data_IF_035977875471
#
_entry.id   IF_035977875471
#
_cell.length_a   1.000
_cell.length_b   1.000
_cell.length_c   1.000
_cell.angle_alpha   90.00
_cell.angle_beta   90.00
_cell.angle_gamma   90.00
#
_symmetry.space_group_name_H-M   'P 1'
#
loop_
_entity.id
_entity.type
_entity.pdbx_description
1 polymer ?
#
# COMPACT_ATOMS: atom_id res chain seq x y z
N UNK A 1 -25.16 15.25 8.93
CA UNK A 1 -24.26 15.93 9.75
C UNK A 1 -23.47 14.76 9.96
N UNK A 2 -22.20 14.55 9.20
CA UNK A 2 -21.02 13.76 9.43
C UNK A 2 -20.17 14.28 10.23
N UNK A 3 -19.73 13.65 11.51
CA UNK A 3 -18.90 14.03 12.47
C UNK A 3 -17.66 13.56 12.05
N UNK A 4 -16.46 14.19 11.53
CA UNK A 4 -14.91 13.35 11.32
C UNK A 4 -14.63 12.71 12.62
N UNK A 5 -14.16 11.61 11.85
CA UNK A 5 -13.40 10.68 12.74
C UNK A 5 -12.46 11.49 13.80
N UNK A 6 -12.35 11.08 15.00
CA UNK A 6 -11.47 11.84 16.33
C UNK A 6 -9.82 11.96 15.65
N UNK A 7 -8.81 13.07 15.96
CA UNK A 7 -7.69 12.88 15.86
C UNK A 7 -6.82 11.33 16.17
N UNK A 8 -7.37 10.78 17.52
CA UNK A 8 -6.54 9.26 18.19
C UNK A 8 -7.05 8.25 16.64
N UNK A 9 -8.32 8.42 16.44
CA UNK A 9 -9.01 7.48 15.28
C UNK A 9 -7.79 6.93 14.47
N UNK A 10 -8.04 8.71 13.81
CA UNK A 10 -7.02 8.57 12.39
C UNK A 10 -5.69 8.39 12.54
N UNK A 11 -5.22 8.32 13.43
CA UNK A 11 -3.44 7.96 14.24
C UNK A 11 -3.56 6.74 14.38
N UNK A 12 -4.81 6.27 14.62
CA UNK A 12 -5.52 4.93 14.73
C UNK A 12 -4.64 4.03 13.54
N UNK A 13 -5.82 4.10 12.49
CA UNK A 13 -5.80 3.91 10.98
C UNK A 13 -4.82 3.80 10.06
N UNK A 14 -4.03 5.11 10.52
CA UNK A 14 -3.05 5.55 10.00
C UNK A 14 -1.74 4.69 10.09
N UNK A 15 -1.54 4.63 11.90
CA UNK A 15 -0.63 3.11 12.16
C UNK A 15 -0.80 1.61 11.45
N UNK A 16 -1.99 1.39 11.83
CA UNK A 16 -2.83 0.17 11.51
C UNK A 16 -2.19 -0.16 10.06
N UNK A 17 -2.67 0.89 8.79
CA UNK A 17 -2.58 0.57 7.63
C UNK A 17 -0.89 0.45 7.20
N UNK A 18 -0.23 1.48 8.10
CA UNK A 18 1.43 1.68 7.68
C UNK A 18 1.84 0.06 7.75
N UNK A 19 1.59 -0.61 9.28
CA UNK A 19 1.48 -1.91 9.58
C UNK A 19 1.60 -2.67 8.78
N UNK A 20 0.09 -3.06 8.11
CA UNK A 20 -0.09 -3.40 6.71
C UNK A 20 1.05 -3.77 6.22
N UNK A 21 1.20 -2.00 5.30
CA UNK A 21 2.03 -1.99 4.12
C UNK A 21 3.36 -2.40 4.78
N UNK A 22 4.13 -2.21 5.84
CA UNK A 22 5.59 -2.92 5.92
C UNK A 22 5.29 -4.10 6.60
N UNK A 23 4.53 -5.25 6.85
CA UNK A 23 4.44 -6.48 6.73
C UNK A 23 4.57 -7.05 5.24
N UNK A 24 4.32 -6.31 4.29
CA UNK A 24 3.86 -6.78 3.18
C UNK A 24 5.34 -6.69 2.22
N UNK A 25 6.24 -5.67 2.84
CA UNK A 25 7.43 -5.23 2.60
C UNK A 25 8.29 -5.45 3.37
N UNK A 26 7.81 -6.87 4.16
CA UNK A 26 8.62 -8.11 5.01
C UNK A 26 9.97 -8.63 3.87
N UNK A 27 11.16 -9.33 4.78
CA UNK A 27 11.74 -10.01 4.05
C UNK A 27 10.86 -11.73 3.99
N UNK A 28 9.75 -12.01 4.26
CA UNK A 28 8.84 -12.88 4.02
C UNK A 28 7.89 -12.84 3.47
N UNK A 29 7.09 -11.29 3.18
CA UNK A 29 6.20 -11.66 2.41
C UNK A 29 6.65 -11.68 0.71
N UNK A 30 7.57 -9.59 0.90
CA UNK A 30 8.39 -9.48 -0.29
C UNK A 30 6.98 -9.34 -0.99
N UNK A 31 5.79 -8.42 -0.85
CA UNK A 31 5.12 -8.03 -1.46
C UNK A 31 5.14 -6.43 -2.31
N UNK A 32 5.38 -5.89 -3.06
CA UNK A 32 4.72 -5.05 -3.82
C UNK A 32 3.36 -4.75 -3.66
N UNK A 33 2.91 -3.53 -3.35
CA UNK A 33 1.33 -3.34 -2.87
C UNK A 33 0.95 -2.77 -4.28
N UNK A 34 1.53 -1.84 -4.65
CA UNK A 34 1.59 -0.41 -6.12
C UNK A 34 0.52 0.22 -6.20
N UNK A 35 -0.76 0.28 -4.68
CA UNK A 35 -1.60 1.06 -5.15
C UNK A 35 -2.48 0.80 -3.76
N UNK A 36 -1.16 1.72 -2.83
CA UNK A 36 -1.80 2.21 -1.62
C UNK A 36 -2.36 3.67 -1.58
N UNK A 37 -3.62 3.28 -1.31
CA UNK A 37 -4.29 4.65 -1.12
C UNK A 37 -5.68 4.22 -0.41
N UNK A 38 -6.22 5.31 -0.08
CA UNK A 38 -7.30 5.23 1.05
C UNK A 38 -8.62 4.67 0.97
N UNK A 39 -8.89 4.84 -0.11
CA UNK A 39 -10.05 4.05 -0.80
C UNK A 39 -9.75 2.38 -0.48
N UNK A 40 -8.60 1.63 -0.39
CA UNK A 40 -8.17 0.39 -0.43
C UNK A 40 -7.97 0.14 0.96
N UNK A 41 -7.90 0.92 1.97
CA UNK A 41 -7.93 0.76 3.16
C UNK A 41 -9.26 0.61 3.61
N UNK A 42 -9.51 -0.68 4.20
CA UNK A 42 -10.70 -0.97 4.79
C UNK A 42 -11.41 -0.98 6.15
N UNK A 43 -12.00 -0.63 7.00
CA UNK A 43 -11.81 -0.01 8.76
C UNK A 43 -13.53 -1.71 8.82
N UNK A 44 -12.58 -2.12 10.06
CA UNK A 44 -13.93 -2.79 10.91
C UNK A 44 -14.32 -2.18 11.51
N UNK A 45 -15.27 -2.86 12.51
CA UNK A 45 -16.31 -2.48 13.68
C UNK A 45 -15.06 -1.96 14.87
N UNK A 46 -14.02 -1.89 14.69
CA UNK A 46 -13.08 -1.24 16.18
C UNK A 46 -12.02 -0.25 15.39
N UNK A 47 -12.26 -0.38 13.83
CA UNK A 47 -11.46 0.92 13.12
C UNK A 47 -10.14 0.17 12.74
N UNK A 48 -10.04 -1.05 13.23
CA UNK A 48 -9.00 -1.85 12.57
C UNK A 48 -8.66 -1.59 10.86
N UNK A 49 -7.44 -1.37 10.48
CA UNK A 49 -7.42 -1.01 9.39
C UNK A 49 -6.98 -2.38 8.58
N UNK A 50 -7.39 -2.60 7.44
CA UNK A 50 -7.21 -3.96 6.75
C UNK A 50 -6.66 -2.94 5.55
N UNK A 51 -5.54 -3.48 4.62
CA UNK A 51 -5.50 -3.63 2.84
C UNK A 51 -6.37 -4.39 2.56
N UNK A 52 -6.78 -3.79 1.21
CA UNK A 52 -7.89 -4.33 0.13
C UNK A 52 -7.04 -4.53 -1.11
N UNK A 53 -7.61 -5.39 -2.05
CA UNK A 53 -7.25 -4.74 -3.54
C UNK A 53 -6.05 -5.07 -3.89
N UNK A 54 -5.57 -6.48 -3.85
CA UNK A 54 -4.64 -6.71 -4.44
C UNK A 54 -4.26 -7.15 -5.43
N UNK A 55 -5.19 -6.69 -6.50
CA UNK A 55 -4.88 -6.89 -8.00
C UNK A 55 -4.12 -6.25 -8.75
N UNK A 56 -3.20 -5.19 -8.17
CA UNK A 56 -2.07 -4.63 -8.94
C UNK A 56 -0.83 -4.88 -8.40
N UNK A 57 -0.99 -6.23 -7.05
CA UNK A 57 -0.01 -6.06 -6.23
C UNK A 57 1.60 -6.93 -6.86
N UNK A 58 2.35 -7.21 -6.38
CA UNK A 58 3.48 -7.69 -7.33
C UNK A 58 4.38 -8.11 -6.47
N UNK A 59 4.75 -9.82 -6.36
CA UNK A 59 6.00 -10.58 -5.63
C UNK A 59 7.41 -9.06 -6.31
N UNK A 60 8.14 -9.26 -4.95
CA UNK A 60 9.40 -8.26 -5.38
C UNK A 60 10.15 -9.15 -5.63
N UNK A 61 11.55 -8.48 -5.85
CA UNK A 61 12.99 -9.25 -6.76
C UNK A 61 13.15 -10.64 -6.17
N UNK A 62 13.79 -11.43 -7.12
CA UNK A 62 13.72 -13.05 -6.85
C UNK A 62 15.31 -12.96 -7.10
N UNK A 63 16.32 -13.47 -6.45
CA UNK A 63 17.63 -13.42 -6.63
C UNK A 63 18.69 -11.94 -6.61
N UNK A 64 19.42 -12.32 -7.31
CA UNK A 64 20.06 -11.03 -7.22
C UNK A 64 19.84 -9.46 -7.62
N UNK A 65 18.07 -9.41 -7.85
CA UNK A 65 17.81 -8.66 -9.18
C UNK A 65 17.33 -7.18 -7.99
N UNK A 66 17.75 -6.49 -7.82
CA UNK A 66 17.39 -4.60 -7.67
C UNK A 66 16.20 -4.57 -7.60
N UNK A 67 15.32 -4.87 -8.56
CA UNK A 67 13.74 -4.18 -8.79
C UNK A 67 12.95 -5.42 -10.19
N UNK A 68 12.12 -4.66 -10.29
CA UNK A 68 11.08 -5.65 -10.99
C UNK A 68 10.12 -4.44 -11.77
N UNK A 69 10.64 -4.83 -12.80
CA UNK A 69 10.46 -4.10 -14.02
C UNK A 69 9.03 -4.51 -14.88
N UNK A 70 7.93 -3.73 -14.60
CA UNK A 70 6.53 -4.21 -15.21
C UNK A 70 5.74 -2.45 -15.78
N UNK A 71 4.65 -2.90 -16.59
CA UNK A 71 4.10 -1.81 -17.04
C UNK A 71 3.42 -0.85 -15.60
N UNK A 72 3.61 0.33 -16.36
CA UNK A 72 2.94 1.10 -15.22
C UNK A 72 1.56 1.21 -15.05
N UNK A 73 1.33 0.95 -13.50
CA UNK A 73 -0.31 0.99 -12.86
C UNK A 73 0.06 0.88 -11.71
N UNK A 74 -1.24 1.19 -11.11
CA UNK A 74 -1.17 2.23 -9.45
C UNK A 74 -2.23 3.36 -10.38
N UNK A 75 -3.09 3.64 -8.92
CA UNK A 75 -3.42 4.82 -8.96
C UNK A 75 -2.60 6.76 -9.23
N UNK A 76 -3.24 7.44 -10.14
CA UNK A 76 -2.64 8.81 -10.67
C UNK A 76 -2.51 9.76 -8.80
N UNK A 77 -1.75 10.03 -8.93
CA UNK A 77 -1.52 11.16 -7.86
C UNK A 77 -0.84 10.28 -7.17
N UNK A 78 -0.98 8.74 -6.41
CA UNK A 78 0.08 7.90 -5.75
C UNK A 78 1.23 7.54 -6.08
N UNK A 79 1.34 7.08 -7.23
CA UNK A 79 2.74 6.07 -7.75
C UNK A 79 3.61 7.48 -7.72
N UNK A 80 5.02 6.82 -7.35
CA UNK A 80 5.87 7.59 -7.29
C UNK A 80 6.81 8.16 -8.79
N UNK A 81 7.57 9.09 -9.42
CA UNK A 81 7.48 9.60 -10.17
C UNK A 81 9.11 9.21 -10.65
N UNK A 82 9.48 8.26 -9.79
CA UNK A 82 10.66 7.46 -10.78
C UNK A 82 10.31 6.26 -11.15
N UNK A 83 8.64 5.76 -10.34
CA UNK A 83 8.37 4.62 -10.84
C UNK A 83 7.45 4.72 -11.87
N UNK A 84 7.19 6.31 -12.36
CA UNK A 84 6.18 6.44 -13.75
C UNK A 84 7.17 7.02 -14.90
N UNK A 85 8.43 7.07 -14.65
CA UNK A 85 9.42 7.41 -15.52
C UNK A 85 10.19 5.87 -16.23
N UNK A 86 10.40 5.21 -15.33
CA UNK A 86 11.33 3.88 -15.52
C UNK A 86 10.12 2.72 -15.39
N UNK A 87 9.09 2.63 -15.13
CA UNK A 87 8.42 1.23 -15.06
C UNK A 87 8.94 0.44 -14.39
N UNK A 88 9.91 0.55 -13.20
CA UNK A 88 11.00 -0.11 -12.11
C UNK A 88 10.38 0.31 -10.87
N UNK A 89 9.90 -0.90 -10.13
CA UNK A 89 9.63 -1.57 -8.80
C UNK A 89 11.06 -1.83 -8.03
#
# INVERSE_FOLDING_TARGET
HFQPLSWNLRMKVALGAAKGLAYLHSAEAKVIYRDFKTSNILLDTDYTAKLSDFGLAKDGPVGEKSHVSTRVMGTHGYAAPEYLSTGNL
#
